data_IF_825090066316
#
_entry.id   IF_825090066316
#
_cell.length_a   1.000
_cell.length_b   1.000
_cell.length_c   1.000
_cell.angle_alpha   90.00
_cell.angle_beta   90.00
_cell.angle_gamma   90.00
#
_symmetry.space_group_name_H-M   'P 1'
#
loop_
_entity.id
_entity.type
_entity.pdbx_description
1 polymer ?
#
# COMPACT_ATOMS: atom_id res chain seq x y z
N UNK A 1 1.42 28.51 18.08
CA UNK A 1 2.52 29.20 17.79
C UNK A 1 3.67 29.02 18.95
N UNK A 2 5.01 28.41 18.71
CA UNK A 2 5.53 28.66 19.67
C UNK A 2 6.44 29.44 19.70
N UNK A 3 6.09 30.63 19.79
CA UNK A 3 6.98 32.09 19.93
C UNK A 3 6.91 32.21 21.29
N UNK A 4 5.78 32.08 22.18
CA UNK A 4 5.69 32.72 23.30
C UNK A 4 4.50 34.14 23.42
N UNK A 5 4.59 34.47 21.60
CA UNK A 5 3.84 35.80 21.71
C UNK A 5 2.25 35.47 21.66
N UNK A 6 1.75 34.40 21.63
CA UNK A 6 0.09 33.82 21.65
C UNK A 6 -0.36 34.25 20.15
N UNK A 7 0.76 34.33 19.34
CA UNK A 7 0.27 34.49 17.97
C UNK A 7 -0.25 33.17 16.98
N UNK A 8 -1.34 32.59 17.76
CA UNK A 8 -2.45 31.34 16.92
C UNK A 8 -3.48 31.75 16.79
N UNK A 9 -3.25 30.72 14.96
CA UNK A 9 -4.19 30.62 14.62
C UNK A 9 -5.32 30.54 14.71
N UNK A 10 -6.63 30.79 14.78
CA UNK A 10 -7.93 30.42 15.13
C UNK A 10 -8.10 29.78 13.54
N UNK A 11 -8.71 28.67 14.08
CA UNK A 11 -9.32 27.62 12.80
C UNK A 11 -10.81 28.32 12.64
N UNK A 12 -10.98 28.82 11.19
CA UNK A 12 -11.77 29.45 10.38
C UNK A 12 -13.05 28.28 10.27
N UNK A 13 -13.03 26.78 10.01
CA UNK A 13 -13.86 25.84 9.50
C UNK A 13 -12.80 24.53 9.66
N UNK A 14 -13.38 23.38 10.00
CA UNK A 14 -12.89 22.38 9.68
C UNK A 14 -12.17 21.73 11.00
N UNK A 15 -11.40 20.59 10.88
CA UNK A 15 -10.73 19.96 11.97
C UNK A 15 -9.25 19.87 11.55
N UNK A 16 -8.46 20.66 12.15
CA UNK A 16 -6.91 20.73 12.35
C UNK A 16 -6.76 19.14 12.73
N UNK A 17 -6.06 18.51 11.80
CA UNK A 17 -5.15 17.21 12.34
C UNK A 17 -3.86 17.38 12.19
N UNK A 18 -3.14 16.85 13.65
CA UNK A 18 -1.81 16.76 13.50
C UNK A 18 -1.37 15.54 12.72
N UNK A 19 -0.59 15.70 11.49
CA UNK A 19 -0.28 14.76 10.84
C UNK A 19 1.56 14.78 11.11
N UNK A 20 1.87 13.22 11.16
CA UNK A 20 3.63 13.14 10.73
C UNK A 20 4.04 13.81 9.03
N UNK A 21 3.20 14.22 8.33
CA UNK A 21 3.43 14.81 7.25
C UNK A 21 4.60 16.11 7.59
N UNK A 22 5.78 16.05 7.00
CA UNK A 22 6.84 17.46 7.06
C UNK A 22 7.59 17.48 5.87
N UNK A 23 7.92 18.96 6.16
CA UNK A 23 8.94 18.61 4.58
C UNK A 23 10.49 17.64 4.51
N UNK A 24 10.48 17.11 6.37
CA UNK A 24 11.69 16.30 6.16
C UNK A 24 11.15 14.78 6.00
N UNK A 25 10.08 14.51 6.02
CA UNK A 25 8.96 13.19 6.49
C UNK A 25 8.18 13.04 5.46
N UNK A 26 7.67 12.93 4.27
CA UNK A 26 6.76 12.85 3.27
C UNK A 26 6.42 11.43 3.12
N UNK A 27 5.40 11.46 3.48
CA UNK A 27 4.70 10.22 2.98
C UNK A 27 4.38 10.03 1.75
N UNK A 28 4.57 8.28 0.80
CA UNK A 28 3.86 8.21 -0.07
C UNK A 28 2.32 8.64 -0.56
N UNK A 29 1.80 8.81 -1.77
CA UNK A 29 0.50 8.66 -2.02
C UNK A 29 0.05 7.87 -3.22
N UNK A 30 -1.15 7.80 -3.37
CA UNK A 30 -0.93 6.96 -4.95
C UNK A 30 -1.39 8.04 -6.31
N UNK A 31 -0.55 7.30 -7.32
CA UNK A 31 -0.30 8.65 -7.96
C UNK A 31 -1.33 8.89 -9.07
N UNK A 32 -2.28 9.44 -9.15
CA UNK A 32 -3.24 9.24 -10.16
C UNK A 32 -2.81 9.74 -12.10
N UNK A 33 -1.64 9.86 -12.22
CA UNK A 33 -0.67 10.36 -13.40
C UNK A 33 -0.27 8.75 -14.31
N UNK A 34 -0.24 7.83 -13.16
CA UNK A 34 -0.03 6.54 -13.68
C UNK A 34 -1.00 5.65 -13.91
N UNK A 35 -2.23 5.83 -13.66
CA UNK A 35 -3.30 5.16 -13.99
C UNK A 35 -2.99 4.25 -15.46
N UNK A 36 -3.14 3.05 -16.19
CA UNK A 36 -3.41 2.18 -16.94
C UNK A 36 -4.78 2.30 -17.19
N UNK A 37 -4.97 2.82 -18.66
CA UNK A 37 -6.16 3.46 -19.18
C UNK A 37 -6.57 4.61 -18.16
N UNK A 38 -5.67 5.50 -18.70
CA UNK A 38 -6.22 7.36 -17.79
C UNK A 38 -8.08 7.51 -18.09
N UNK A 39 -8.81 7.90 -16.79
CA UNK A 39 -9.79 8.84 -16.73
C UNK A 39 -11.48 8.10 -16.00
N UNK A 40 -11.20 7.36 -15.27
CA UNK A 40 -12.37 7.00 -14.38
C UNK A 40 -11.86 6.98 -13.35
N UNK A 41 -10.85 6.50 -12.48
CA UNK A 41 -10.53 6.32 -11.22
C UNK A 41 -10.67 7.43 -10.33
N UNK A 42 -11.32 7.91 -9.28
CA UNK A 42 -11.15 9.14 -8.64
C UNK A 42 -10.19 9.27 -6.96
N UNK A 43 -9.83 9.68 -7.02
CA UNK A 43 -8.80 10.40 -5.75
C UNK A 43 -9.02 11.10 -5.08
N UNK A 44 -9.01 10.79 -3.86
CA UNK A 44 -9.20 11.55 -2.74
C UNK A 44 -8.46 11.74 -1.37
N UNK A 45 -8.53 12.70 -0.32
CA UNK A 45 -7.62 12.31 0.63
C UNK A 45 -6.09 12.71 0.77
N UNK A 46 -6.04 13.54 -0.19
CA UNK A 46 -4.53 13.75 -0.70
C UNK A 46 -4.01 12.61 -1.37
N UNK A 47 -4.53 11.71 -2.13
CA UNK A 47 -4.56 10.86 -3.40
C UNK A 47 -4.25 9.60 -2.30
N UNK A 48 -4.53 9.48 -1.33
CA UNK A 48 -4.89 8.09 -0.31
C UNK A 48 -5.92 7.42 -0.32
N UNK A 49 -7.08 8.05 -0.92
CA UNK A 49 -8.09 7.54 -1.23
C UNK A 49 -8.84 6.97 -2.93
N UNK A 50 -8.66 6.00 -3.22
CA UNK A 50 -8.92 5.37 -4.73
C UNK A 50 -10.06 5.11 -4.72
N UNK A 51 -11.13 5.46 -5.81
CA UNK A 51 -12.32 4.89 -5.94
C UNK A 51 -12.44 4.16 -7.32
N UNK A 52 -12.47 2.69 -7.25
CA UNK A 52 -12.19 2.28 -8.76
C UNK A 52 -14.07 2.28 -9.45
N UNK A 53 -14.04 3.15 -9.99
CA UNK A 53 -15.71 3.14 -9.96
C UNK A 53 -15.57 2.74 -11.89
N UNK A 54 -15.18 2.23 -12.62
CA UNK A 54 -14.96 1.67 -13.80
C UNK A 54 -15.42 -0.07 -13.80
N UNK A 55 -15.79 -0.41 -14.78
CA UNK A 55 -15.61 -1.60 -15.14
C UNK A 55 -14.58 -2.52 -16.03
N UNK A 56 -13.53 -1.32 -16.33
CA UNK A 56 -11.98 -1.74 -17.16
C UNK A 56 -11.32 -2.44 -16.26
N UNK A 57 -10.37 -3.30 -16.53
CA UNK A 57 -9.16 -3.49 -16.14
C UNK A 57 -8.13 -2.34 -15.81
N UNK A 58 -7.92 -2.55 -14.70
CA UNK A 58 -7.00 -0.83 -14.12
C UNK A 58 -6.01 -1.38 -13.06
N UNK A 59 -4.93 -0.24 -13.07
CA UNK A 59 -4.01 -0.33 -12.21
C UNK A 59 -3.54 1.27 -11.45
N UNK A 60 -3.38 1.71 -10.59
CA UNK A 60 -2.62 2.65 -10.55
C UNK A 60 -1.43 2.28 -9.17
N UNK A 61 -0.45 3.15 -9.57
CA UNK A 61 0.90 2.73 -8.45
C UNK A 61 1.02 4.01 -8.03
N UNK A 62 1.85 3.52 -6.32
CA UNK A 62 2.54 4.82 -5.17
C UNK A 62 3.16 6.38 -6.59
N UNK A 63 3.18 7.64 -5.48
CA UNK A 63 4.10 8.32 -6.20
C UNK A 63 5.49 7.91 -5.62
N UNK A 64 5.93 6.77 -5.10
CA UNK A 64 7.94 6.63 -4.19
C UNK A 64 7.63 4.93 -4.44
N UNK A 65 8.67 4.86 -4.97
CA UNK A 65 9.53 3.48 -5.96
C UNK A 65 11.12 3.53 -5.02
N UNK A 66 11.18 2.46 -4.78
CA UNK A 66 12.00 1.50 -3.79
C UNK A 66 12.79 0.83 -4.64
N UNK A 67 14.27 0.06 -4.54
CA UNK A 67 14.79 -0.71 -5.00
C UNK A 67 15.75 -1.99 -3.67
N UNK A 68 15.93 -1.30 -3.02
CA UNK A 68 16.89 -1.37 -1.42
C UNK A 68 15.74 -1.26 -0.49
N UNK A 69 16.60 -2.23 0.41
CA UNK A 69 15.71 -1.77 1.75
C UNK A 69 14.47 -2.58 2.51
N UNK A 70 13.83 -2.37 3.20
CA UNK A 70 12.59 -2.72 3.57
C UNK A 70 11.49 -2.12 4.23
N UNK A 71 10.11 -2.12 3.15
CA UNK A 71 9.13 -1.55 3.12
C UNK A 71 7.64 -1.79 3.77
N UNK A 72 6.89 -1.16 4.79
CA UNK A 72 5.87 -2.12 5.17
C UNK A 72 4.88 -0.55 4.68
N UNK A 73 3.39 -0.58 4.27
CA UNK A 73 2.12 0.06 4.20
C UNK A 73 1.07 -0.78 4.49
N UNK A 74 -0.21 -0.11 4.88
CA UNK A 74 -1.47 -0.70 5.09
C UNK A 74 -2.38 -0.40 3.96
N UNK A 75 -3.35 -0.88 3.90
CA UNK A 75 -4.55 -0.16 2.82
C UNK A 75 -5.54 -0.99 2.90
N UNK A 76 -6.48 -0.32 3.11
CA UNK A 76 -8.62 -0.46 3.65
C UNK A 76 -8.76 -0.63 2.55
N UNK A 77 -9.37 -2.28 2.74
CA UNK A 77 -10.44 -2.19 1.68
C UNK A 77 -11.67 -1.77 2.19
N UNK A 78 -12.35 -0.24 1.80
CA UNK A 78 -13.42 0.45 2.24
C UNK A 78 -14.53 0.11 1.95
N UNK A 79 -14.78 0.05 0.91
CA UNK A 79 -16.13 -0.63 0.45
C UNK A 79 -16.10 -1.32 -1.39
N UNK A 80 -16.94 -2.28 -1.79
CA UNK A 80 -16.69 -3.11 -3.12
C UNK A 80 -18.05 -3.59 -3.24
N UNK A 81 -18.26 -3.10 -4.74
CA UNK A 81 -19.61 -3.91 -5.34
C UNK A 81 -18.96 -5.37 -5.41
N UNK A 82 -19.79 -6.19 -5.84
CA UNK A 82 -20.53 -8.02 -6.04
C UNK A 82 -18.90 -8.63 -6.63
N UNK A 83 -18.30 -8.02 -7.12
CA UNK A 83 -16.84 -8.57 -7.24
C UNK A 83 -15.47 -8.28 -7.05
N UNK A 84 -14.99 -8.93 -6.23
CA UNK A 84 -13.53 -8.61 -5.25
C UNK A 84 -12.07 -9.35 -5.97
N UNK A 85 -12.21 -8.53 -7.21
CA UNK A 85 -10.86 -8.91 -7.75
C UNK A 85 -10.03 -7.81 -7.96
N UNK A 86 -9.70 -7.24 -6.79
CA UNK A 86 -8.67 -6.42 -6.39
C UNK A 86 -7.31 -7.04 -5.91
N UNK A 87 -6.04 -6.26 -6.34
CA UNK A 87 -5.28 -6.89 -6.59
C UNK A 87 -4.18 -6.26 -5.82
N UNK A 88 -3.91 -6.38 -4.74
CA UNK A 88 -3.12 -5.39 -3.36
C UNK A 88 -1.35 -5.92 -3.92
N UNK A 89 -0.62 -5.04 -3.92
CA UNK A 89 0.87 -5.61 -4.30
C UNK A 89 2.17 -4.08 -4.77
N UNK A 90 2.79 -4.93 -5.29
CA UNK A 90 3.69 -4.05 -6.31
C UNK A 90 3.48 -4.30 -7.60
N UNK A 91 4.37 -3.25 -8.00
CA UNK A 91 4.72 -3.10 -9.57
C UNK A 91 6.01 -2.16 -9.95
N UNK A 92 6.93 -2.99 -11.40
CA UNK A 92 7.75 -2.25 -11.73
C UNK A 92 7.84 -1.84 -12.99
N UNK A 93 7.02 -2.30 -13.56
CA UNK A 93 6.42 -1.77 -15.36
C UNK A 93 5.38 -0.84 -15.08
N UNK A 94 5.59 0.31 -15.12
CA UNK A 94 4.26 1.21 -14.05
C UNK A 94 4.11 1.84 -16.02
N UNK A 95 3.82 0.96 -17.35
CA UNK A 95 3.71 2.33 -18.34
C UNK A 95 2.58 1.34 -19.45
N UNK A 96 2.36 -0.03 -18.67
CA UNK A 96 2.30 -1.17 -20.29
C UNK A 96 1.19 -2.17 -20.15
N UNK A 97 1.48 -2.99 -18.99
CA UNK A 97 0.51 -3.79 -19.22
C UNK A 97 -0.71 -4.49 -18.19
N UNK A 98 -1.67 -4.81 -18.52
CA UNK A 98 -2.98 -5.26 -17.67
C UNK A 98 -2.06 -5.25 -16.41
N UNK A 99 -3.16 -5.21 -15.08
CA UNK A 99 -2.46 -5.74 -13.28
C UNK A 99 -1.83 -7.28 -13.74
N UNK A 100 -0.79 -7.67 -13.39
CA UNK A 100 -0.34 -8.58 -12.98
C UNK A 100 0.03 -9.82 -14.53
N UNK A 101 -0.41 -8.92 -15.41
CA UNK A 101 0.50 -9.81 -17.03
C UNK A 101 2.08 -9.35 -16.56
N UNK A 102 2.69 -8.71 -16.22
CA UNK A 102 4.05 -8.45 -15.98
C UNK A 102 5.15 -9.70 -14.88
N UNK A 103 6.24 -10.05 -15.48
CA UNK A 103 6.83 -10.44 -14.86
C UNK A 103 7.37 -10.01 -13.50
N UNK A 104 7.15 -8.83 -13.57
CA UNK A 104 7.88 -8.08 -12.48
C UNK A 104 6.05 -7.59 -11.74
N UNK A 105 5.27 -7.62 -11.54
CA UNK A 105 4.24 -7.46 -11.36
C UNK A 105 3.66 -8.82 -10.02
N UNK A 106 3.44 -8.08 -8.94
CA UNK A 106 3.53 -9.43 -7.70
C UNK A 106 1.72 -9.02 -7.06
N UNK A 107 1.03 -9.63 -6.73
CA UNK A 107 -0.25 -9.09 -6.37
C UNK A 107 -0.45 -10.01 -5.39
N UNK A 108 -1.69 -10.37 -4.74
CA UNK A 108 -2.28 -10.59 -4.02
C UNK A 108 -3.87 -10.23 -3.48
N UNK A 109 -5.04 -11.10 -3.76
CA UNK A 109 -6.10 -11.40 -4.57
C UNK A 109 -7.08 -12.07 -3.70
N UNK A 110 -7.88 -11.00 -3.33
CA UNK A 110 -8.75 -11.22 -2.24
C UNK A 110 -9.87 -12.19 -1.95
N UNK A 111 -10.31 -12.74 -3.45
CA UNK A 111 -11.55 -13.49 -3.71
C UNK A 111 -11.64 -13.63 -5.02
N UNK A 112 -11.20 -15.15 -5.67
CA UNK A 112 -10.63 -15.99 -4.76
C UNK A 112 -9.47 -15.61 -4.17
N UNK A 113 -8.90 -16.28 -3.06
CA UNK A 113 -7.58 -16.13 -2.26
C UNK A 113 -6.42 -16.50 -3.43
N UNK A 114 -5.83 -15.77 -4.25
CA UNK A 114 -4.71 -15.98 -4.64
C UNK A 114 -3.83 -14.94 -4.49
N UNK A 115 -2.54 -15.61 -5.11
CA UNK A 115 -1.04 -14.90 -5.58
C UNK A 115 -1.40 -14.52 -7.05
N UNK A 116 -0.75 -13.92 -7.30
CA UNK A 116 -0.62 -13.38 -8.88
C UNK A 116 0.49 -12.74 -9.52
N UNK A 117 1.41 -13.62 -10.48
CA UNK A 117 2.40 -13.04 -11.09
C UNK A 117 2.04 -13.45 -12.73
N UNK A 118 2.78 -12.35 -14.01
CA UNK A 118 2.79 -13.12 -14.94
C UNK A 118 1.55 -13.86 -15.47
N UNK A 119 0.30 -13.19 -15.09
CA UNK A 119 -0.87 -13.90 -15.28
C UNK A 119 -1.29 -15.27 -14.70
N UNK A 120 -0.19 -15.89 -13.72
CA UNK A 120 -0.43 -16.73 -13.38
C UNK A 120 -1.49 -16.69 -11.74
N UNK A 121 -2.10 -17.35 -11.64
CA UNK A 121 -3.08 -17.37 -10.32
C UNK A 121 -2.48 -18.78 -9.43
N UNK A 122 -2.38 -18.78 -8.24
CA UNK A 122 -1.90 -19.57 -7.43
C UNK A 122 -2.73 -19.50 -6.60
N UNK A 123 -3.25 -20.36 -5.78
CA UNK A 123 -4.30 -20.32 -4.56
C UNK A 123 -3.36 -20.27 -3.20
N UNK A 124 -3.78 -18.82 -2.61
CA UNK A 124 -2.83 -18.77 -1.23
C UNK A 124 -3.24 -17.61 -0.42
N UNK A 125 -3.00 -18.09 0.67
CA UNK A 125 -3.43 -16.88 1.50
C UNK A 125 -5.05 -17.50 1.83
N UNK A 126 -5.69 -16.61 2.68
CA UNK A 126 -6.89 -16.26 2.83
C UNK A 126 -7.91 -15.00 2.19
N UNK A 127 -9.19 -15.49 1.98
CA UNK A 127 -10.00 -14.28 1.27
C UNK A 127 -10.28 -13.00 1.91
N UNK A 128 -10.24 -12.32 1.71
CA UNK A 128 -10.40 -10.84 2.50
C UNK A 128 -11.73 -9.74 1.89
N UNK A 129 -12.40 -9.06 2.30
CA UNK A 129 -13.71 -8.34 2.42
C UNK A 129 -13.33 -6.87 2.58
N UNK A 130 -14.35 -6.16 2.03
CA UNK A 130 -14.38 -4.81 2.92
C UNK A 130 -14.84 -4.81 4.71
N UNK A 131 -13.78 -4.11 4.56
CA UNK A 131 -13.68 -3.10 6.07
C UNK A 131 -12.45 -4.37 6.67
N UNK A 132 -11.74 -5.09 6.02
CA UNK A 132 -10.37 -5.36 6.20
C UNK A 132 -9.24 -4.60 5.86
N UNK A 133 -7.99 -4.79 6.49
CA UNK A 133 -6.92 -3.94 6.43
C UNK A 133 -6.19 -5.17 6.11
N UNK A 134 -5.09 -4.88 4.92
CA UNK A 134 -4.22 -5.32 3.95
C UNK A 134 -3.04 -4.56 4.36
N UNK A 135 -1.70 -5.43 4.93
CA UNK A 135 -0.58 -4.62 5.69
C UNK A 135 0.11 -5.38 4.25
N UNK A 136 1.34 -5.47 3.90
CA UNK A 136 2.01 -5.72 3.22
C UNK A 136 3.55 -4.97 2.83
N UNK A 137 4.07 -6.14 3.08
CA UNK A 137 5.77 -6.26 3.96
C UNK A 137 6.60 -6.43 2.35
N UNK A 138 7.68 -5.57 2.17
CA UNK A 138 8.41 -5.82 0.63
C UNK A 138 9.98 -6.07 1.43
N UNK A 139 10.60 -6.43 1.23
CA UNK A 139 11.91 -6.93 1.85
C UNK A 139 12.95 -6.83 0.60
N UNK A 140 13.29 -6.45 -0.17
CA UNK A 140 14.62 -5.55 -1.19
C UNK A 140 15.80 -6.23 -1.02
N UNK A 141 16.55 -6.68 0.25
CA UNK A 141 17.62 -6.99 0.36
C UNK A 141 17.56 -8.85 0.57
N UNK A 142 16.48 -9.41 0.31
CA UNK A 142 16.25 -10.80 0.54
C UNK A 142 15.34 -11.01 -0.68
N UNK A 143 14.34 -10.03 -1.70
CA UNK A 143 13.64 -10.42 -2.71
C UNK A 143 12.32 -10.80 -2.38
N UNK A 144 11.70 -10.61 -1.05
CA UNK A 144 10.44 -11.41 -0.58
C UNK A 144 9.38 -10.35 -0.53
N UNK A 145 8.44 -10.41 -0.55
CA UNK A 145 6.98 -9.93 -0.35
C UNK A 145 6.08 -10.96 0.31
N UNK A 146 5.15 -10.22 1.45
CA UNK A 146 4.33 -10.75 2.28
C UNK A 146 3.28 -9.57 2.61
N UNK A 147 2.17 -10.44 2.72
CA UNK A 147 0.67 -9.72 3.29
C UNK A 147 -0.05 -10.26 4.30
N UNK A 148 -0.75 -9.46 4.79
CA UNK A 148 -1.07 -9.20 6.26
C UNK A 148 -2.71 -8.95 6.23
N UNK A 149 -3.63 -9.62 7.08
CA UNK A 149 -5.27 -9.37 6.84
C UNK A 149 -5.37 -8.97 8.41
N UNK A 150 -5.61 -7.80 8.25
CA UNK A 150 -6.09 -7.73 10.11
C UNK A 150 -4.51 -7.68 10.80
N UNK A 151 -3.61 -7.82 10.63
CA UNK A 151 -2.25 -7.74 11.34
C UNK A 151 -1.97 -9.37 11.08
N UNK A 152 -2.56 -10.16 10.54
CA UNK A 152 -2.40 -11.58 10.66
C UNK A 152 -1.80 -12.19 9.45
N UNK A 153 -0.18 -12.15 9.45
CA UNK A 153 0.42 -12.68 7.83
C UNK A 153 0.27 -14.08 7.78
N UNK A 154 -0.07 -13.38 6.26
CA UNK A 154 -0.61 -14.73 5.44
C UNK A 154 0.00 -15.83 5.49
N UNK A 155 -0.43 -17.48 5.51
CA UNK A 155 0.64 -18.97 5.16
C UNK A 155 2.24 -18.55 6.64
N UNK A 156 1.33 -18.01 7.55
CA UNK A 156 2.13 -18.13 8.85
C UNK A 156 3.81 -17.35 8.42
N UNK A 157 3.50 -16.21 7.91
CA UNK A 157 4.76 -15.24 7.06
C UNK A 157 5.04 -14.69 8.36
N UNK A 158 6.73 -14.62 7.96
CA UNK A 158 7.61 -13.55 8.99
C UNK A 158 8.44 -13.13 8.19
N UNK A 159 7.91 -12.10 8.06
CA UNK A 159 8.45 -10.78 7.24
C UNK A 159 10.15 -10.36 7.89
N UNK A 160 10.33 -10.90 8.95
CA UNK A 160 11.54 -10.97 10.03
C UNK A 160 13.04 -12.23 9.23
N UNK A 161 11.79 -12.96 8.83
CA UNK A 161 12.85 -14.00 8.39
C UNK A 161 13.76 -13.74 7.41
N UNK A 162 13.98 -13.06 6.65
CA UNK A 162 15.30 -12.63 6.17
C UNK A 162 15.45 -13.28 4.63
N UNK A 163 16.63 -14.26 4.40
CA UNK A 163 16.67 -14.78 3.05
C UNK A 163 15.81 -16.62 3.33
N UNK A 164 15.84 -16.71 4.25
CA UNK A 164 14.77 -17.89 4.47
C UNK A 164 13.11 -17.67 3.68
N UNK A 165 12.84 -16.06 4.01
CA UNK A 165 11.38 -16.48 3.54
C UNK A 165 10.15 -16.80 4.10
N UNK A 166 10.10 -17.22 4.96
CA UNK A 166 9.05 -17.89 5.74
C UNK A 166 7.91 -17.37 5.19
N UNK A 167 6.57 -18.03 4.54
CA UNK A 167 5.30 -17.99 3.87
C UNK A 167 5.55 -16.75 3.67
N UNK A 168 6.63 -16.34 2.74
CA UNK A 168 6.56 -14.96 1.81
C UNK A 168 5.67 -15.53 0.82
N UNK A 169 5.07 -14.41 0.20
CA UNK A 169 4.08 -14.43 -0.92
C UNK A 169 4.79 -15.39 -2.51
N UNK A 170 5.94 -14.17 -3.21
CA UNK A 170 7.00 -14.94 -3.63
C UNK A 170 8.32 -13.97 -3.67
N UNK A 171 9.02 -14.76 -4.16
CA UNK A 171 10.67 -14.06 -4.27
C UNK A 171 10.66 -13.44 -5.60
N UNK A 172 10.35 -12.15 -5.12
CA UNK A 172 10.54 -10.83 -6.38
C UNK A 172 12.34 -10.73 -6.97
N UNK A 173 11.99 -10.63 -8.19
CA UNK A 173 12.82 -10.03 -9.05
C UNK A 173 13.39 -8.49 -8.71
N UNK A 174 14.64 -8.53 -9.42
CA UNK A 174 14.88 -7.36 -9.39
C UNK A 174 14.49 -6.24 -10.15
N UNK A 175 13.97 -4.79 -10.01
CA UNK A 175 12.72 -4.07 -10.26
C UNK A 175 13.84 -3.54 -11.99
N UNK A 176 12.82 -4.64 -13.14
CA UNK A 176 13.38 -4.03 -14.42
C UNK A 176 13.54 -2.82 -14.11
N UNK A 177 12.39 -1.87 -13.90
CA UNK A 177 12.83 -0.30 -14.43
C UNK A 177 13.15 0.25 -13.28
N UNK A 178 14.25 0.02 -12.53
CA UNK A 178 15.07 0.32 -11.47
C UNK A 178 14.04 0.68 -10.09
N UNK A 179 13.26 0.36 -9.74
CA UNK A 179 11.88 0.50 -9.42
C UNK A 179 10.69 -0.14 -8.84
N UNK A 180 10.46 -0.64 -7.71
CA UNK A 180 9.10 -1.09 -7.18
C UNK A 180 8.63 -0.01 -6.80
N UNK A 181 6.99 -0.21 -6.83
CA UNK A 181 5.95 0.78 -6.30
C UNK A 181 5.41 0.36 -5.95
N UNK A 182 4.23 0.55 -4.81
CA UNK A 182 2.82 0.27 -4.24
C UNK A 182 2.11 0.02 -5.28
N UNK A 183 1.07 -0.87 -5.37
CA UNK A 183 0.03 -0.91 -6.19
C UNK A 183 -1.41 -1.26 -5.91
N UNK A 184 -2.38 -0.79 -6.69
CA UNK A 184 -3.69 -1.75 -6.18
C UNK A 184 -3.78 -1.87 -7.69
N UNK A 185 -4.50 -2.90 -8.39
CA UNK A 185 -5.40 -3.54 -9.50
C UNK A 185 -6.72 -3.80 -9.14
N UNK A 186 -7.32 -3.99 -10.52
CA UNK A 186 -8.39 -4.66 -10.84
C UNK A 186 -8.83 -4.97 -11.52
N UNK A 187 -9.18 -6.07 -11.61
CA UNK A 187 -10.47 -6.88 -13.33
C UNK A 187 -11.76 -5.99 -13.50
N UNK A 188 -11.78 -6.64 -14.34
CA UNK A 188 -13.19 -5.51 -15.43
C UNK A 188 -14.14 -5.40 -15.02
N UNK A 189 -14.97 -6.71 -14.17
CA UNK A 189 -16.24 -6.21 -13.34
C UNK A 189 -16.23 -5.61 -11.81
N UNK A 190 -14.77 -5.34 -10.93
CA UNK A 190 -14.41 -4.67 -10.10
C UNK A 190 -14.59 -3.54 -9.80
N UNK A 191 -15.55 -2.99 -8.71
CA UNK A 191 -15.36 -1.70 -7.98
C UNK A 191 -15.09 -2.15 -6.93
N UNK A 192 -14.57 -0.27 -6.36
CA UNK A 192 -14.44 -0.56 -4.98
C UNK A 192 -13.44 0.75 -4.61
N UNK A 193 -14.02 0.91 -3.19
CA UNK A 193 -12.55 1.71 -2.45
C UNK A 193 -11.88 1.42 -1.76
N UNK A 194 -10.55 2.16 -2.25
CA UNK A 194 -9.50 1.41 -1.22
C UNK A 194 -9.33 2.46 -0.77
N UNK A 195 -8.72 2.63 0.58
CA UNK A 195 -7.52 3.77 1.63
C UNK A 195 -6.43 3.49 2.20
N UNK A 196 -5.36 4.45 1.70
CA UNK A 196 -3.76 4.05 1.92
C UNK A 196 -3.23 4.62 2.86
N UNK A 197 -2.64 4.07 3.76
CA UNK A 197 -1.52 4.32 4.89
C UNK A 197 -0.28 3.80 4.66
N UNK A 198 0.24 5.02 4.48
CA UNK A 198 1.67 5.15 4.51
C UNK A 198 2.65 4.86 5.40
N UNK A 199 1.85 5.70 6.51
CA UNK A 199 2.73 5.85 7.54
C UNK A 199 1.66 7.26 8.79
N UNK A 200 0.68 7.58 7.30
CA UNK A 200 0.08 9.12 8.28
C UNK A 200 -1.06 8.92 9.06
N UNK A 201 -1.20 7.59 9.36
CA UNK A 201 -2.36 7.12 10.36
C UNK A 201 -3.32 7.20 9.77
N UNK A 202 -3.24 7.42 8.97
CA UNK A 202 -5.57 7.67 8.52
C UNK A 202 -5.40 6.41 7.57
N UNK A 203 -6.66 6.05 7.08
CA UNK A 203 -7.44 5.50 6.01
C UNK A 203 -8.51 6.16 5.55
N UNK A 204 -8.20 6.99 4.61
CA UNK A 204 -8.74 8.36 4.25
C UNK A 204 -9.09 9.70 5.20
N UNK A 205 -10.29 9.41 5.72
CA UNK A 205 -10.61 10.79 6.97
C UNK A 205 -10.53 9.77 8.19
N UNK A 206 -10.71 8.39 8.51
CA UNK A 206 -10.70 7.82 9.43
C UNK A 206 -9.38 7.36 10.00
N UNK A 207 -9.06 7.98 11.13
CA UNK A 207 -7.61 7.77 11.58
C UNK A 207 -7.42 6.40 12.11
N UNK A 208 -6.62 5.57 12.57
CA UNK A 208 -6.11 4.19 12.97
C UNK A 208 -6.90 4.47 14.21
N UNK A 209 -7.17 3.07 14.55
CA UNK A 209 -8.06 2.87 15.84
C UNK A 209 -7.22 2.62 16.83
N UNK A 210 -6.24 2.16 16.69
CA UNK A 210 -5.19 1.46 17.75
C UNK A 210 -3.55 1.46 17.41
N UNK A 211 -3.07 2.40 17.26
CA UNK A 211 -1.72 2.76 16.39
C UNK A 211 -0.66 1.26 17.10
N UNK A 212 -0.37 0.88 16.06
CA UNK A 212 0.72 -0.52 16.48
C UNK A 212 1.98 0.26 16.44
N UNK A 213 3.11 -0.80 17.26
CA UNK A 213 4.66 -0.74 16.92
C UNK A 213 4.99 0.06 15.80
N UNK A 214 5.73 1.55 15.41
CA UNK A 214 6.06 1.67 14.27
C UNK A 214 7.56 1.18 14.11
N UNK A 215 8.34 1.32 12.53
CA UNK A 215 9.54 1.29 12.34
C UNK A 215 10.35 1.78 13.36
N UNK A 216 11.71 1.97 12.31
CA UNK A 216 12.58 3.09 13.54
C UNK A 216 11.86 4.52 12.55
N UNK A 217 11.85 4.79 11.33
CA UNK A 217 11.37 6.23 10.93
C UNK A 217 9.87 6.65 11.25
N UNK A 218 9.62 7.59 11.68
CA UNK A 218 8.18 8.19 12.21
C UNK A 218 7.13 7.55 10.91
N UNK A 219 5.98 6.86 11.60
CA UNK A 219 4.94 6.61 10.81
C UNK A 219 3.86 5.95 12.19
N UNK A 220 2.59 5.74 11.54
CA UNK A 220 1.65 5.28 12.19
C UNK A 220 0.56 4.37 11.70
N UNK A 221 0.38 3.07 12.28
CA UNK A 221 -0.06 2.31 11.43
C UNK A 221 -1.22 1.61 12.28
N UNK A 222 -1.93 1.19 11.41
CA UNK A 222 -3.05 0.10 12.80
C UNK A 222 -2.32 -1.18 13.47
N UNK A 223 -1.07 -1.79 12.48
CA UNK A 223 -0.88 -2.50 13.39
C UNK A 223 0.89 -2.58 13.10
N UNK A 224 1.13 -3.48 14.21
CA UNK A 224 2.65 -4.12 13.91
C UNK A 224 3.56 -4.04 13.24
N UNK A 225 4.77 -2.89 12.95
CA UNK A 225 5.58 -2.89 11.78
C UNK A 225 6.57 -3.83 12.13
N UNK A 226 6.76 -4.81 10.76
CA UNK A 226 7.52 -5.73 11.40
C UNK A 226 9.50 -5.40 11.70
N UNK A 227 10.04 -6.02 12.28
CA UNK A 227 11.01 -5.52 12.85
C UNK A 227 12.24 -5.21 11.36
N UNK A 228 12.53 -4.01 11.71
CA UNK A 228 13.46 -3.77 10.14
C UNK A 228 13.12 -3.21 9.41
N UNK A 229 11.46 -3.11 9.01
CA UNK A 229 10.70 -2.13 8.04
C UNK A 229 10.61 -0.59 8.18
N UNK A 230 10.53 -0.02 7.14
CA UNK A 230 10.22 1.13 7.38
C UNK A 230 9.02 1.74 6.90
N UNK A 231 8.06 2.99 7.26
CA UNK A 231 6.92 3.63 6.54
C UNK A 231 7.69 3.95 4.59
N UNK A 232 6.80 4.23 3.29
CA UNK A 232 7.33 4.45 2.58
C UNK A 232 7.28 6.00 2.41
N UNK A 233 8.36 6.46 2.82
CA UNK A 233 8.70 7.98 3.24
C UNK A 233 9.85 8.94 2.35
N UNK A 234 10.00 9.81 2.31
CA UNK A 234 11.72 10.50 2.19
C UNK A 234 12.28 10.02 2.97
N UNK A 235 12.28 10.38 4.15
CA UNK A 235 13.09 10.23 5.17
C UNK A 235 13.66 8.37 5.13
N UNK A 236 12.50 7.98 5.29
CA UNK A 236 12.91 6.18 4.87
C UNK A 236 13.83 5.75 3.65
N UNK A 237 13.45 6.62 2.60
CA UNK A 237 14.49 6.39 1.39
C UNK A 237 15.45 6.91 1.45
N UNK A 238 15.91 8.18 2.10
CA UNK A 238 17.47 8.55 2.29
C UNK A 238 18.51 7.55 3.60
N UNK A 239 17.63 6.75 4.14
CA UNK A 239 18.51 6.08 4.83
C UNK A 239 19.73 4.80 4.56
#
# INVERSE_FOLDING_TARGET
DQSGNSNNFTVGGGTLTNTLDCPDNVFATMNPLTSYYAGAWTFSNGNNTVNMATTSERYVVGTMGFSSGKWYWEQKYVSKSDSTFSRVGIESNINNTAPDQSTSGYGYRGQPAQKVNNGTYTSWGNTYTAGDIIGVAVDMDNNKIYFSINGVWQESGDPTSGATGTGSAFTIIDPPSGFYFPKIGKEAAATGVWSFNFGNGYFGTTAVSSAGTPGSTPGVFEYDVPSGYEPLTTKGLNT
#
